data_IF_791339239411
#
_entry.id   IF_791339239411
#
_cell.length_a   1.000
_cell.length_b   1.000
_cell.length_c   1.000
_cell.angle_alpha   90.00
_cell.angle_beta   90.00
_cell.angle_gamma   90.00
#
_symmetry.space_group_name_H-M   'P 1'
#
loop_
_entity.id
_entity.type
_entity.pdbx_description
1 polymer ?
#
# COMPACT_ATOMS: atom_id res chain seq x y z
N UNK A 1 22.69 -28.44 -30.35
CA UNK A 1 21.73 -28.59 -29.32
C UNK A 1 21.85 -27.56 -28.17
N UNK A 2 22.91 -26.49 -28.04
CA UNK A 2 22.43 -25.64 -26.94
C UNK A 2 21.56 -24.22 -26.94
N UNK A 3 20.70 -24.23 -28.39
CA UNK A 3 19.90 -23.12 -28.87
C UNK A 3 18.39 -23.91 -27.53
N UNK A 4 18.02 -24.95 -27.72
CA UNK A 4 16.62 -25.25 -27.08
C UNK A 4 16.67 -24.78 -25.63
N UNK A 5 17.91 -25.44 -24.91
CA UNK A 5 17.54 -25.24 -23.21
C UNK A 5 17.39 -23.93 -23.26
N UNK A 6 18.26 -22.99 -23.33
CA UNK A 6 18.45 -21.46 -23.29
C UNK A 6 16.88 -20.76 -23.60
N UNK A 7 16.07 -21.37 -24.82
CA UNK A 7 14.84 -20.93 -24.53
C UNK A 7 13.69 -21.43 -24.39
N UNK A 8 13.94 -22.60 -23.04
CA UNK A 8 13.12 -23.44 -22.11
C UNK A 8 13.03 -22.60 -20.94
N UNK A 9 14.42 -22.29 -21.03
CA UNK A 9 14.89 -21.52 -19.44
C UNK A 9 14.19 -20.19 -19.36
N UNK A 10 14.63 -19.53 -21.02
CA UNK A 10 13.66 -17.94 -20.79
C UNK A 10 12.28 -18.19 -20.64
N UNK A 11 11.51 -19.15 -21.29
CA UNK A 11 10.06 -19.50 -21.43
C UNK A 11 9.63 -19.83 -19.78
N UNK A 12 10.26 -20.41 -19.03
CA UNK A 12 10.44 -20.94 -17.65
C UNK A 12 10.04 -19.47 -16.89
N UNK A 13 11.70 -18.63 -17.20
CA UNK A 13 11.52 -17.55 -16.19
C UNK A 13 10.21 -16.29 -16.77
N UNK A 14 9.54 -16.27 -18.27
CA UNK A 14 8.87 -15.63 -18.62
C UNK A 14 7.24 -15.97 -17.66
N UNK A 15 7.36 -17.08 -17.54
CA UNK A 15 6.06 -17.96 -17.20
C UNK A 15 5.89 -17.74 -15.59
N UNK A 16 6.97 -17.42 -14.62
CA UNK A 16 6.71 -17.56 -13.45
C UNK A 16 6.81 -16.11 -13.67
N UNK A 17 7.50 -15.20 -13.78
CA UNK A 17 7.32 -13.80 -14.16
C UNK A 17 5.53 -13.03 -14.56
N UNK A 18 4.87 -14.11 -15.38
CA UNK A 18 3.68 -13.77 -15.40
C UNK A 18 2.88 -13.95 -14.16
N UNK A 19 2.92 -15.39 -14.08
CA UNK A 19 1.98 -15.63 -12.56
C UNK A 19 2.35 -14.69 -11.62
N UNK A 20 3.38 -14.43 -11.77
CA UNK A 20 3.72 -13.58 -10.17
C UNK A 20 2.90 -12.05 -10.38
N UNK A 21 2.91 -12.11 -12.08
CA UNK A 21 2.29 -10.27 -12.53
C UNK A 21 0.73 -10.58 -12.33
N UNK A 22 -0.04 -11.92 -12.83
CA UNK A 22 -1.40 -11.97 -12.91
C UNK A 22 -1.77 -12.09 -11.72
N UNK A 23 -0.64 -12.94 -10.52
CA UNK A 23 -1.22 -12.71 -9.08
C UNK A 23 -1.32 -11.89 -8.16
N UNK A 24 -0.52 -10.39 -8.70
CA UNK A 24 -0.53 -9.51 -8.16
C UNK A 24 -1.88 -8.52 -8.85
N UNK A 25 -2.45 -8.19 -9.87
CA UNK A 25 -3.32 -7.50 -10.74
C UNK A 25 -4.71 -8.13 -9.86
N UNK A 26 -4.50 -9.19 -9.37
CA UNK A 26 -5.72 -10.27 -8.59
C UNK A 26 -5.89 -9.39 -7.32
N UNK A 27 -5.20 -9.07 -6.61
CA UNK A 27 -5.33 -8.67 -5.41
C UNK A 27 -5.53 -6.89 -5.22
N UNK A 28 -4.69 -6.42 -6.28
CA UNK A 28 -4.75 -5.07 -6.18
C UNK A 28 -6.18 -4.57 -5.69
N UNK A 29 -7.20 -4.85 -6.45
CA UNK A 29 -8.13 -4.10 -6.21
C UNK A 29 -9.31 -4.11 -4.80
N UNK A 30 -8.56 -5.88 -4.03
CA UNK A 30 -9.49 -5.45 -2.44
C UNK A 30 -8.92 -4.85 -1.57
N UNK A 31 -7.57 -4.32 -1.95
CA UNK A 31 -6.69 -4.06 -0.58
C UNK A 31 -7.07 -1.89 -1.25
N UNK A 32 -7.84 -1.20 -1.80
CA UNK A 32 -8.15 0.16 -2.24
C UNK A 32 -9.77 0.20 -2.54
N UNK A 33 -10.67 -0.60 -2.20
CA UNK A 33 -11.88 -0.83 -2.90
C UNK A 33 -12.86 0.57 -2.12
N UNK A 34 -13.01 0.68 -0.96
CA UNK A 34 -13.73 1.25 0.20
C UNK A 34 -13.11 2.94 0.05
N UNK A 35 -11.79 3.22 -0.02
CA UNK A 35 -11.51 4.82 -0.26
C UNK A 35 -11.55 5.04 -1.99
N UNK A 36 -11.19 4.27 -2.52
CA UNK A 36 -11.37 4.81 -4.30
C UNK A 36 -12.68 5.04 -4.48
N UNK A 37 -13.53 3.72 -4.20
CA UNK A 37 -15.19 4.17 -4.53
C UNK A 37 -15.71 5.10 -3.96
N UNK A 38 -15.45 5.79 -2.83
CA UNK A 38 -15.73 6.95 -1.70
C UNK A 38 -15.00 8.07 -2.51
N UNK A 39 -14.21 7.86 -2.97
CA UNK A 39 -13.41 9.25 -4.12
C UNK A 39 -14.13 9.42 -5.35
N UNK A 40 -14.12 8.48 -6.15
CA UNK A 40 -14.86 8.54 -7.24
C UNK A 40 -16.22 9.15 -7.16
N UNK A 41 -16.77 8.59 -6.07
CA UNK A 41 -18.51 9.01 -5.85
C UNK A 41 -18.32 10.77 -5.68
N UNK A 42 -17.28 11.26 -5.04
CA UNK A 42 -17.44 12.78 -4.64
C UNK A 42 -16.95 13.57 -5.89
N UNK A 43 -15.70 13.10 -6.42
CA UNK A 43 -15.38 13.52 -7.93
C UNK A 43 -16.55 13.53 -9.33
N UNK A 44 -17.23 12.96 -8.88
CA UNK A 44 -18.72 12.50 -10.20
C UNK A 44 -19.77 13.48 -9.85
N UNK A 45 -19.66 13.38 -8.56
CA UNK A 45 -20.95 15.03 -7.83
C UNK A 45 -20.24 16.05 -7.98
N UNK A 46 -18.85 15.96 -7.39
CA UNK A 46 -17.78 17.12 -8.31
C UNK A 46 -17.53 17.22 -9.39
N UNK A 47 -18.79 17.28 -10.42
CA UNK A 47 -18.29 17.49 -11.99
C UNK A 47 -16.97 18.42 -12.21
N UNK A 48 -16.46 18.00 -12.10
CA UNK A 48 -14.87 19.29 -12.84
C UNK A 48 -15.04 19.78 -14.19
N UNK A 49 -15.59 20.68 -14.10
CA UNK A 49 -15.49 21.45 -15.44
C UNK A 49 -14.38 21.90 -16.37
N UNK A 50 -13.83 21.27 -16.75
CA UNK A 50 -12.18 21.30 -17.93
C UNK A 50 -11.77 22.73 -17.84
N UNK A 51 -11.76 22.81 -16.84
CA UNK A 51 -10.50 24.58 -16.68
C UNK A 51 -9.02 23.68 -16.46
N UNK A 52 -8.78 22.89 -17.47
CA UNK A 52 -7.09 22.80 -17.46
C UNK A 52 -6.77 23.96 -18.03
N UNK A 53 -6.20 25.19 -17.32
CA UNK A 53 -5.14 25.97 -17.46
C UNK A 53 -4.10 25.28 -17.59
N UNK A 54 -3.51 25.00 -18.61
CA UNK A 54 -1.73 24.15 -18.55
C UNK A 54 -0.74 25.60 -17.96
N UNK A 55 -0.83 25.47 -16.97
CA UNK A 55 -0.01 26.32 -16.01
C UNK A 55 1.73 25.75 -15.80
N UNK A 56 2.44 26.19 -17.01
CA UNK A 56 3.54 26.09 -17.22
C UNK A 56 4.81 26.19 -16.28
N UNK A 57 4.43 27.60 -15.51
CA UNK A 57 5.04 27.63 -13.87
C UNK A 57 4.78 26.31 -13.22
N UNK A 58 4.02 25.93 -12.86
CA UNK A 58 3.83 23.99 -12.25
C UNK A 58 5.16 23.46 -12.57
N UNK A 59 5.15 23.24 -13.99
CA UNK A 59 6.38 22.36 -14.15
C UNK A 59 7.78 22.49 -13.84
N UNK A 60 8.14 23.71 -13.66
CA UNK A 60 9.35 23.80 -13.25
C UNK A 60 9.28 23.53 -11.52
N UNK A 61 8.47 24.34 -10.64
CA UNK A 61 8.41 23.62 -9.70
C UNK A 61 8.02 22.51 -9.01
N UNK A 62 7.19 21.87 -10.03
CA UNK A 62 7.30 20.35 -9.75
C UNK A 62 8.34 19.76 -10.02
N UNK A 63 9.41 19.82 -10.82
CA UNK A 63 10.92 19.14 -11.11
C UNK A 63 11.83 19.42 -10.05
N UNK A 64 11.98 21.01 -9.23
CA UNK A 64 12.41 21.19 -8.23
C UNK A 64 11.85 20.48 -7.23
N UNK A 65 10.42 20.49 -7.10
CA UNK A 65 9.88 19.69 -5.44
C UNK A 65 10.14 17.98 -5.77
N UNK A 66 10.60 17.80 -6.81
CA UNK A 66 10.55 16.26 -6.99
C UNK A 66 11.94 15.88 -6.80
N UNK A 67 13.09 17.09 -7.33
CA UNK A 67 14.27 16.77 -6.98
C UNK A 67 15.01 16.65 -5.23
N UNK A 68 14.09 17.59 -4.90
CA UNK A 68 14.46 17.77 -3.35
C UNK A 68 13.87 16.73 -2.52
N UNK A 69 12.19 16.43 -2.96
CA UNK A 69 11.91 14.94 -2.06
C UNK A 69 12.60 13.81 -2.43
N UNK A 70 13.23 13.74 -3.41
CA UNK A 70 13.93 12.59 -3.88
C UNK A 70 15.15 12.57 -3.60
N UNK A 71 15.68 13.60 -3.21
CA UNK A 71 17.12 13.75 -2.45
C UNK A 71 17.35 13.59 -0.88
N UNK A 72 16.17 14.09 -0.35
CA UNK A 72 15.29 13.42 1.00
C UNK A 72 15.25 12.08 1.02
N UNK A 73 14.99 11.81 -0.16
CA UNK A 73 14.10 10.18 -0.35
C UNK A 73 15.68 8.99 0.07
N UNK A 74 16.11 9.55 -1.12
CA UNK A 74 17.90 9.17 -1.25
C UNK A 74 18.97 8.88 0.10
N UNK A 75 18.68 9.89 0.57
CA UNK A 75 19.38 10.09 1.79
C UNK A 75 18.89 8.84 3.04
N UNK A 76 17.63 9.31 3.19
CA UNK A 76 17.38 8.42 3.90
C UNK A 76 17.42 7.03 4.11
N UNK A 77 17.37 6.53 2.63
CA UNK A 77 17.83 5.18 2.43
C UNK A 77 18.86 5.18 2.57
N UNK A 78 19.99 5.95 2.01
CA UNK A 78 20.95 5.82 2.82
C UNK A 78 21.57 5.82 3.65
N UNK A 79 20.95 6.53 5.01
CA UNK A 79 21.30 6.42 6.13
C UNK A 79 20.26 5.09 7.03
N UNK A 80 19.32 5.25 6.00
CA UNK A 80 18.39 3.24 7.06
C UNK A 80 19.09 2.39 6.51
N UNK A 81 20.64 2.09 6.17
CA UNK A 81 21.10 1.19 5.34
C UNK A 81 20.77 -0.13 4.57
N UNK A 82 20.11 0.34 3.65
CA UNK A 82 19.75 -1.00 2.89
C UNK A 82 20.99 -1.57 1.74
N UNK A 83 21.43 -2.14 3.41
CA UNK A 83 23.00 -3.14 2.91
C UNK A 83 22.47 -4.21 2.70
N UNK A 84 22.88 -5.52 2.01
CA UNK A 84 22.19 -6.35 1.72
C UNK A 84 21.69 -7.34 3.54
N UNK A 85 22.41 -6.65 4.03
CA UNK A 85 22.83 -7.40 5.78
C UNK A 85 21.09 -7.03 6.46
N UNK A 86 20.09 -6.47 5.77
CA UNK A 86 19.08 -5.70 6.29
C UNK A 86 17.89 -6.96 5.82
N UNK A 87 18.12 -7.46 4.81
CA UNK A 87 17.35 -8.37 4.02
C UNK A 87 17.39 -9.75 4.87
N UNK A 88 18.46 -10.22 5.01
CA UNK A 88 18.88 -11.35 6.02
C UNK A 88 18.24 -11.28 7.22
N UNK A 89 18.21 -10.42 8.37
CA UNK A 89 17.36 -10.07 8.98
C UNK A 89 15.66 -10.04 9.24
N UNK A 90 15.51 -9.81 7.82
CA UNK A 90 14.02 -9.57 7.45
C UNK A 90 13.32 -11.54 7.41
N UNK A 91 14.31 -12.32 6.44
CA UNK A 91 13.89 -13.37 6.68
C UNK A 91 13.99 -14.29 7.85
N UNK A 92 14.84 -14.19 8.94
CA UNK A 92 15.06 -14.68 9.76
C UNK A 92 13.91 -14.62 10.71
N UNK A 93 13.13 -13.50 10.94
CA UNK A 93 11.98 -12.99 11.48
C UNK A 93 10.87 -13.89 10.54
N UNK A 94 10.92 -14.20 9.65
CA UNK A 94 9.80 -14.76 8.62
C UNK A 94 9.63 -15.99 9.19
N UNK A 95 10.83 -16.96 9.74
CA UNK A 95 10.97 -18.39 10.05
C UNK A 95 10.06 -18.68 11.28
N UNK A 96 9.91 -17.68 12.22
CA UNK A 96 9.57 -17.87 13.53
C UNK A 96 7.57 -17.44 13.29
N UNK A 97 7.97 -16.63 12.28
CA UNK A 97 6.39 -16.18 12.25
C UNK A 97 5.32 -17.30 11.40
N UNK A 98 6.34 -17.95 10.52
CA UNK A 98 5.48 -19.39 9.48
C UNK A 98 4.80 -20.34 10.72
N UNK A 99 6.18 -20.66 11.83
CA UNK A 99 5.68 -21.78 12.61
C UNK A 99 4.58 -21.49 13.39
N UNK A 100 4.45 -20.22 14.21
CA UNK A 100 2.96 -19.85 14.87
C UNK A 100 1.70 -19.96 14.31
N UNK A 101 1.97 -19.36 12.99
CA UNK A 101 0.75 -18.97 11.48
C UNK A 101 0.02 -20.54 11.46
N UNK A 102 1.27 -21.95 11.22
CA UNK A 102 0.89 -23.20 10.78
C UNK A 102 -0.22 -23.32 11.96
N UNK A 103 -0.25 -22.68 13.05
CA UNK A 103 -1.11 -23.46 14.42
C UNK A 103 -1.81 -23.22 14.61
N UNK A 104 -2.11 -21.60 14.32
CA UNK A 104 -3.19 -20.39 14.89
C UNK A 104 -3.58 -19.69 13.66
N UNK A 105 -2.90 -19.70 12.28
CA UNK A 105 -3.64 -19.26 11.27
C UNK A 105 -3.30 -17.66 11.52
N UNK A 106 -2.79 -17.01 9.99
CA UNK A 106 -2.62 -15.40 10.25
C UNK A 106 -3.42 -14.87 11.33
N UNK A 107 -4.63 -14.65 11.08
CA UNK A 107 -5.90 -13.84 11.98
C UNK A 107 -5.85 -14.31 13.28
N UNK A 108 -5.17 -15.53 13.66
CA UNK A 108 -5.33 -16.04 15.20
C UNK A 108 -4.18 -14.85 15.76
N UNK A 109 -2.90 -15.14 15.18
CA UNK A 109 -1.53 -14.03 15.50
C UNK A 109 -1.58 -13.15 15.89
N UNK A 110 -2.42 -12.42 14.48
CA UNK A 110 -2.74 -10.83 14.76
C UNK A 110 -3.91 -10.65 15.70
N UNK A 111 -5.14 -11.42 15.47
CA UNK A 111 -6.12 -10.88 16.87
C UNK A 111 -5.61 -11.39 18.36
N UNK A 112 -4.84 -12.09 19.05
CA UNK A 112 -4.51 -12.06 20.21
C UNK A 112 -3.61 -11.16 20.75
N UNK A 113 -2.60 -10.50 20.61
CA UNK A 113 -1.68 -9.47 21.12
C UNK A 113 -2.93 -8.06 20.73
N UNK A 114 -3.51 -8.18 19.62
CA UNK A 114 -4.40 -6.98 19.14
C UNK A 114 -5.94 -6.67 20.68
N UNK A 115 -6.29 -8.18 20.82
CA UNK A 115 -7.03 -8.07 21.56
C UNK A 115 -6.93 -7.97 23.33
N UNK A 116 -5.63 -8.38 23.42
CA UNK A 116 -5.11 -9.03 25.01
C UNK A 116 -3.72 -7.72 25.28
N UNK A 117 -3.16 -7.26 24.53
CA UNK A 117 -1.97 -5.95 24.63
C UNK A 117 -2.38 -4.75 24.32
N UNK A 118 -2.71 -4.61 22.79
CA UNK A 118 -3.24 -3.50 22.24
C UNK A 118 -4.34 -3.18 22.68
N UNK A 119 -5.23 -3.73 23.78
CA UNK A 119 -6.76 -3.43 23.74
C UNK A 119 -7.39 -2.26 23.90
N UNK A 120 -5.90 -0.97 24.76
CA UNK A 120 -6.43 0.47 24.72
C UNK A 120 -6.35 1.11 23.18
N UNK A 121 -5.39 0.48 22.40
CA UNK A 121 -5.09 1.20 21.21
C UNK A 121 -6.19 0.96 20.35
N UNK A 122 -7.05 -0.38 20.32
CA UNK A 122 -7.77 -1.08 19.57
C UNK A 122 -9.17 -0.21 19.86
N UNK A 123 -9.44 0.38 21.16
CA UNK A 123 -10.69 0.76 21.70
C UNK A 123 -10.43 2.80 20.95
N UNK A 124 -9.38 2.80 21.16
CA UNK A 124 -9.07 4.62 20.61
C UNK A 124 -9.47 4.60 19.02
N UNK A 125 -9.15 2.95 18.06
CA UNK A 125 -9.50 3.44 16.66
C UNK A 125 -11.03 3.17 16.67
N UNK A 126 -11.91 2.50 17.21
CA UNK A 126 -13.21 2.31 17.42
C UNK A 126 -13.59 3.50 17.55
N UNK A 127 -12.90 4.82 18.56
CA UNK A 127 -13.82 5.71 19.38
C UNK A 127 -13.21 6.92 18.00
N UNK A 128 -12.39 6.95 16.90
CA UNK A 128 -11.97 7.75 16.13
C UNK A 128 -12.53 7.57 15.00
N UNK A 129 -13.47 6.24 15.04
CA UNK A 129 -14.15 5.26 13.47
C UNK A 129 -15.80 5.91 14.08
N UNK A 130 -16.47 6.07 15.13
CA UNK A 130 -17.15 6.32 15.70
C UNK A 130 -17.32 8.26 15.23
N UNK A 131 -16.27 8.68 15.81
CA UNK A 131 -16.46 10.18 15.55
C UNK A 131 -16.53 10.62 14.14
N UNK A 132 -15.06 9.73 13.37
CA UNK A 132 -15.56 10.09 11.76
C UNK A 132 -16.67 10.36 10.88
N UNK A 133 -17.26 8.64 11.50
CA UNK A 133 -18.98 8.68 10.92
C UNK A 133 -19.66 10.15 11.59
N UNK A 134 -20.02 9.65 13.04
CA UNK A 134 -20.81 11.22 13.57
C UNK A 134 -20.49 12.43 12.81
N UNK A 135 -19.44 13.08 12.12
CA UNK A 135 -18.59 14.08 11.93
C UNK A 135 -19.08 14.22 10.48
N UNK A 136 -18.94 13.10 9.49
CA UNK A 136 -19.32 12.57 7.98
C UNK A 136 -20.49 13.26 7.51
N UNK A 137 -21.61 12.59 8.69
CA UNK A 137 -22.98 12.59 8.56
C UNK A 137 -23.49 14.15 9.40
N UNK A 138 -23.05 14.52 9.99
CA UNK A 138 -22.80 15.88 10.61
C UNK A 138 -23.05 17.39 9.44
N UNK A 139 -21.74 16.72 8.49
CA UNK A 139 -21.35 17.84 7.13
C UNK A 139 -22.09 17.28 6.36
N UNK A 140 -22.71 16.51 6.44
CA UNK A 140 -22.99 15.76 4.89
C UNK A 140 -24.78 16.43 5.04
N UNK A 141 -24.87 16.52 6.13
CA UNK A 141 -26.62 17.21 6.99
C UNK A 141 -26.63 18.60 5.71
N UNK A 142 -27.81 17.97 4.54
CA UNK A 142 -28.01 19.72 4.61
C UNK A 142 -28.62 20.82 5.51
N UNK A 143 -28.18 21.39 5.64
CA UNK A 143 -28.63 22.82 6.52
C UNK A 143 -29.97 23.28 5.55
N UNK A 144 -31.15 23.09 5.97
CA UNK A 144 -32.79 23.64 5.90
C UNK A 144 -32.68 24.97 6.29
#
# INVERSE_FOLDING_TARGET
MVSKEGKAFAMTILESFRSVWEGLLNLLPSMVGAIVVLFLFVIMLLNLGHDYKKDIRGGLAVLLGFGVTGSIGGLLANQLGISDDAWIRFSDVGSEIDMEVAGKGITGVIAEPLFTEYVVAFEFTGILLFVAIVGAVALAKKAD
#
